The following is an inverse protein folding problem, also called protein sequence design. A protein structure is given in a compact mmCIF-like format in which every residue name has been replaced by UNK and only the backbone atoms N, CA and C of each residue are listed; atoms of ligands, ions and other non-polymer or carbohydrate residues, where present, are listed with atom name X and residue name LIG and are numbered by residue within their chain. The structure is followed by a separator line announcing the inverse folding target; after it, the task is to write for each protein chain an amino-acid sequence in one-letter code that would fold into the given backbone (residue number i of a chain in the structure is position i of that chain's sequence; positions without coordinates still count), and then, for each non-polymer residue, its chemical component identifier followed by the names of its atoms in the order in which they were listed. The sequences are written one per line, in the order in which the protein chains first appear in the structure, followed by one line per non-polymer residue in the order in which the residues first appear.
data_IF_865709881600
#
_entry.id   IF_865709881600
#
_cell.length_a   1.000
_cell.length_b   1.000
_cell.length_c   1.000
_cell.angle_alpha   90.00
_cell.angle_beta   90.00
_cell.angle_gamma   90.00
#
_symmetry.space_group_name_H-M   'P 1'
#
loop_
_entity.id
_entity.type
_entity.pdbx_description
1 polymer ?
#
# COMPACT_ATOMS: atom_id res chain seq x y z
N UNK A 1 3.18 2.40 -7.51
CA UNK A 1 2.69 3.28 -6.76
C UNK A 1 4.06 3.93 -6.57
N UNK A 2 5.01 3.21 -7.12
CA UNK A 2 6.45 3.27 -6.80
C UNK A 2 7.38 2.59 -7.57
N UNK A 3 8.50 2.67 -8.11
CA UNK A 3 9.61 2.00 -8.02
C UNK A 3 10.91 2.23 -7.85
N UNK A 4 11.93 0.98 -7.26
CA UNK A 4 13.28 1.39 -6.73
C UNK A 4 14.11 1.47 -7.72
N UNK A 5 15.39 2.53 -7.44
CA UNK A 5 16.25 3.16 -7.57
C UNK A 5 17.23 2.68 -7.80
N UNK A 6 17.67 2.72 -9.37
CA UNK A 6 18.90 2.33 -9.12
C UNK A 6 18.94 0.15 -9.83
N UNK A 7 17.85 -0.07 -9.62
CA UNK A 7 17.39 -1.39 -10.03
C UNK A 7 17.32 -1.47 -11.66
N UNK A 8 17.91 -2.80 -12.29
CA UNK A 8 17.75 -2.48 -13.73
C UNK A 8 16.20 -2.82 -13.80
N UNK A 9 15.70 -2.42 -15.03
CA UNK A 9 14.39 -2.21 -15.43
C UNK A 9 13.51 -3.67 -15.17
N UNK A 10 14.74 -4.73 -16.23
CA UNK A 10 14.60 -6.05 -16.58
C UNK A 10 14.57 -6.88 -15.27
N UNK A 11 15.40 -6.36 -14.23
CA UNK A 11 15.37 -7.14 -12.47
C UNK A 11 14.02 -7.77 -12.29
N UNK A 12 14.06 -9.53 -11.99
CA UNK A 12 12.73 -9.79 -11.43
C UNK A 12 12.23 -9.07 -10.21
N UNK A 13 12.57 -8.44 -9.51
CA UNK A 13 12.76 -7.80 -8.48
C UNK A 13 12.38 -5.98 -8.85
N UNK A 14 12.23 -5.96 -9.68
CA UNK A 14 11.93 -4.10 -10.08
C UNK A 14 10.02 -4.68 -10.45
N UNK A 15 9.55 -3.30 -9.58
CA UNK A 15 8.06 -3.39 -9.91
C UNK A 15 8.01 -3.29 -11.38
N UNK A 16 8.25 -2.85 -12.14
CA UNK A 16 8.32 -2.90 -13.41
C UNK A 16 7.85 -4.03 -14.30
N UNK A 17 8.84 -5.44 -13.45
CA UNK A 17 9.11 -6.79 -14.04
C UNK A 17 8.26 -7.21 -13.24
N UNK A 18 7.36 -6.97 -11.73
CA UNK A 18 6.31 -7.85 -11.09
C UNK A 18 5.12 -7.15 -11.72
N UNK A 19 5.07 -5.63 -12.37
CA UNK A 19 3.24 -5.60 -12.89
C UNK A 19 3.65 -6.50 -13.95
N UNK A 20 4.85 -6.48 -14.99
CA UNK A 20 4.25 -7.09 -16.51
C UNK A 20 3.73 -8.93 -16.57
N UNK A 21 4.97 -9.54 -15.27
CA UNK A 21 4.57 -10.59 -14.94
C UNK A 21 3.54 -11.12 -14.28
N UNK A 22 2.24 -10.32 -13.25
CA UNK A 22 1.72 -10.61 -13.13
C UNK A 22 0.06 -9.80 -13.09
N UNK A 23 0.33 -8.94 -13.88
CA UNK A 23 -0.62 -8.31 -14.24
C UNK A 23 -0.89 -8.14 -16.08
N UNK A 24 -0.07 -6.89 -16.17
CA UNK A 24 -0.23 -6.19 -17.64
C UNK A 24 0.33 -7.60 -19.08
N UNK A 25 0.57 -8.40 -19.11
CA UNK A 25 0.47 -9.41 -19.90
C UNK A 25 -0.44 -10.68 -19.99
N UNK A 26 -1.04 -10.26 -19.19
CA UNK A 26 -2.53 -11.24 -18.89
C UNK A 26 -3.69 -10.05 -19.49
N UNK A 27 -3.87 -9.33 -19.55
CA UNK A 27 -4.87 -8.08 -20.22
C UNK A 27 -4.78 -7.12 -21.67
N UNK A 28 -5.91 -6.60 -21.90
CA UNK A 28 -5.77 -6.47 -22.90
C UNK A 28 -5.63 -4.97 -22.56
N UNK A 29 -5.00 -3.74 -22.01
CA UNK A 29 -3.97 -3.07 -22.15
C UNK A 29 -3.12 -2.61 -22.82
N UNK A 30 -3.41 -1.36 -23.57
CA UNK A 30 -2.06 -0.71 -24.80
C UNK A 30 -0.73 -0.62 -23.42
N UNK A 31 0.62 -0.82 -24.69
CA UNK A 31 1.82 -0.39 -23.23
C UNK A 31 1.42 1.00 -23.35
N UNK A 32 1.46 2.08 -23.96
CA UNK A 32 1.16 3.64 -24.30
C UNK A 32 0.66 3.86 -23.07
N UNK A 33 -0.24 3.03 -22.53
CA UNK A 33 -1.37 3.56 -21.50
C UNK A 33 -0.61 3.18 -20.04
N UNK A 34 0.71 2.63 -19.93
CA UNK A 34 1.21 1.95 -18.94
C UNK A 34 1.90 3.18 -18.26
N UNK A 35 1.84 3.97 -17.19
CA UNK A 35 2.58 4.51 -16.56
C UNK A 35 3.95 3.41 -15.09
N UNK A 36 4.48 3.59 -15.47
CA UNK A 36 5.65 3.86 -13.89
C UNK A 36 6.63 4.44 -13.80
N UNK A 37 6.73 4.88 -12.54
CA UNK A 37 7.88 5.66 -12.53
C UNK A 37 9.31 5.20 -12.90
N UNK A 38 10.30 5.58 -13.53
CA UNK A 38 11.50 5.45 -14.28
C UNK A 38 12.50 5.69 -13.59
N UNK A 39 12.74 4.53 -12.02
CA UNK A 39 14.12 4.56 -10.89
C UNK A 39 15.24 4.87 -11.56
N UNK A 40 15.55 4.69 -12.91
CA UNK A 40 16.98 4.86 -13.54
C UNK A 40 16.61 6.33 -14.26
N UNK A 41 15.95 7.31 -13.86
CA UNK A 41 16.37 8.41 -14.85
C UNK A 41 17.56 9.20 -14.31
N UNK A 42 18.30 9.98 -15.36
CA UNK A 42 18.94 10.48 -14.90
C UNK A 42 18.97 11.61 -13.76
N UNK A 43 17.73 12.15 -14.07
CA UNK A 43 17.29 13.45 -12.99
C UNK A 43 15.77 12.53 -12.25
N UNK A 44 16.16 12.22 -11.50
CA UNK A 44 14.89 11.66 -10.53
C UNK A 44 13.64 12.62 -9.79
N UNK A 45 14.10 13.68 -9.85
CA UNK A 45 12.95 15.18 -9.52
C UNK A 45 12.72 15.86 -11.01
N UNK A 46 12.63 15.64 -11.89
CA UNK A 46 12.41 15.54 -13.48
C UNK A 46 11.21 14.43 -13.17
N UNK A 47 11.59 12.82 -13.04
CA UNK A 47 10.80 12.22 -13.46
C UNK A 47 9.81 12.15 -12.59
N UNK A 48 9.61 12.47 -11.21
CA UNK A 48 8.84 12.83 -10.34
C UNK A 48 7.72 13.88 -10.60
N UNK A 49 8.29 14.76 -11.31
CA UNK A 49 7.15 15.96 -11.75
C UNK A 49 6.51 15.74 -13.30
N UNK A 50 7.41 15.02 -14.03
CA UNK A 50 6.66 14.69 -15.22
C UNK A 50 5.60 13.36 -14.79
N UNK A 51 5.78 12.39 -14.20
CA UNK A 51 4.70 11.30 -13.56
C UNK A 51 3.75 12.60 -12.83
N UNK A 52 3.98 13.46 -12.21
CA UNK A 52 2.95 14.61 -11.74
C UNK A 52 1.95 15.08 -12.97
N UNK A 53 3.08 15.51 -14.17
CA UNK A 53 2.29 15.95 -15.10
C UNK A 53 1.53 15.40 -16.26
N UNK A 54 2.02 14.03 -15.81
CA UNK A 54 1.06 12.86 -16.72
C UNK A 54 -0.08 12.30 -15.83
N UNK A 55 -0.44 12.30 -15.11
CA UNK A 55 -1.37 12.12 -14.05
C UNK A 55 -2.94 12.93 -13.96
N UNK A 56 -1.69 14.51 -14.24
CA UNK A 56 -3.01 15.74 -14.33
C UNK A 56 -3.26 15.64 -15.82
N UNK A 57 -2.56 15.70 -16.94
CA UNK A 57 -2.91 15.20 -18.24
C UNK A 57 -4.14 14.13 -18.88
N UNK A 58 -3.89 13.47 -17.88
CA UNK A 58 -5.10 11.89 -17.82
C UNK A 58 -6.07 12.55 -17.11
N UNK A 59 -6.18 13.58 -17.12
CA UNK A 59 -7.49 14.15 -16.12
C UNK A 59 -7.63 13.46 -14.75
N UNK A 60 -6.26 13.25 -13.85
CA UNK A 60 -6.00 12.55 -11.95
C UNK A 60 -6.62 11.20 -12.50
N UNK A 61 -6.63 10.69 -11.09
CA UNK A 61 -6.94 9.52 -11.17
C UNK A 61 -8.30 9.07 -11.10
N UNK A 62 -9.02 8.03 -11.31
CA UNK A 62 -10.23 7.65 -10.90
C UNK A 62 -10.41 6.74 -9.85
N UNK A 63 -9.65 5.65 -9.56
CA UNK A 63 -9.38 4.73 -8.86
C UNK A 63 -7.95 4.45 -8.94
N UNK A 64 -7.46 4.56 -7.46
CA UNK A 64 -6.67 4.40 -6.86
C UNK A 64 -6.16 3.13 -6.19
N UNK A 65 -6.28 1.94 -6.82
CA UNK A 65 -5.71 0.95 -5.48
C UNK A 65 -4.67 0.86 -5.09
N UNK A 66 -4.52 0.56 -3.74
CA UNK A 66 -3.18 0.15 -2.82
C UNK A 66 -3.31 -0.72 -1.70
N UNK A 67 -2.39 -0.84 -1.27
CA UNK A 67 -2.30 -1.65 0.30
C UNK A 67 -1.91 -0.52 1.46
N UNK A 68 -1.35 -1.68 2.40
CA UNK A 68 -0.88 -1.01 3.83
C UNK A 68 0.30 -1.54 4.37
N UNK A 69 1.46 -0.66 4.67
CA UNK A 69 2.40 -1.31 5.35
C UNK A 69 1.99 -1.93 6.50
N UNK A 70 2.76 -2.47 7.16
CA UNK A 70 3.02 -3.22 8.74
C UNK A 70 2.86 -1.84 9.52
N UNK A 71 3.88 -0.84 9.02
CA UNK A 71 3.86 0.47 10.02
C UNK A 71 2.81 1.71 9.53
N UNK A 72 1.94 1.29 8.48
CA UNK A 72 0.45 1.87 8.17
C UNK A 72 1.23 2.74 7.06
N UNK A 73 1.75 2.45 6.42
CA UNK A 73 2.47 3.50 4.77
C UNK A 73 1.62 3.32 3.99
N UNK A 74 1.21 4.12 3.22
CA UNK A 74 0.76 3.86 1.58
C UNK A 74 1.68 4.49 0.62
N UNK A 75 1.95 3.28 -0.23
CA UNK A 75 2.92 3.22 -0.84
C UNK A 75 4.73 3.38 -0.50
N UNK A 76 5.79 3.91 -0.65
CA UNK A 76 6.53 4.20 0.21
C UNK A 76 6.56 5.41 0.86
N UNK A 77 5.13 5.96 1.37
CA UNK A 77 5.49 6.91 1.99
C UNK A 77 5.29 6.69 3.70
N UNK A 78 6.72 6.42 3.99
CA UNK A 78 7.48 6.28 5.67
C UNK A 78 6.76 7.32 6.50
N UNK A 79 6.70 6.21 7.76
CA UNK A 79 6.39 7.29 8.90
C UNK A 79 7.43 8.35 8.60
N UNK A 80 6.56 9.84 9.19
CA UNK A 80 7.19 10.70 9.33
C UNK A 80 6.48 11.31 7.54
N UNK A 81 6.57 10.77 6.88
CA UNK A 81 6.20 11.54 5.46
C UNK A 81 4.78 12.66 5.60
N UNK A 82 5.28 13.71 5.01
CA UNK A 82 4.21 14.98 4.70
C UNK A 82 3.41 14.22 4.15
N UNK A 83 2.01 14.53 5.04
CA UNK A 83 0.55 14.22 4.39
C UNK A 83 0.34 15.08 3.21
N UNK A 84 0.90 15.95 3.19
CA UNK A 84 0.39 16.98 1.48
C UNK A 84 1.78 16.48 1.01
N UNK A 85 2.57 15.77 0.48
CA UNK A 85 3.57 15.19 0.02
C UNK A 85 3.06 14.92 -1.46
N UNK A 86 3.96 15.16 -2.58
CA UNK A 86 3.83 14.44 -4.00
C UNK A 86 4.64 13.52 -4.28
N UNK A 87 4.58 13.02 -5.72
CA UNK A 87 5.79 12.15 -5.79
C UNK A 87 7.40 12.74 -5.95
N UNK A 88 8.29 11.45 -4.94
CA UNK A 88 9.15 12.45 -5.01
C UNK A 88 10.28 10.80 -5.10
N UNK A 89 11.47 11.14 -4.68
CA UNK A 89 12.65 10.77 -4.31
C UNK A 89 12.42 9.92 -2.66
N UNK A 90 12.39 8.96 -1.89
CA UNK A 90 12.26 8.39 -0.89
C UNK A 90 13.19 7.63 -0.34
N UNK A 91 14.12 7.73 0.45
CA UNK A 91 14.74 7.09 1.12
C UNK A 91 13.85 5.65 2.28
N UNK A 92 14.14 4.42 1.92
CA UNK A 92 13.32 3.65 2.66
C UNK A 92 13.73 3.45 4.05
N UNK A 93 13.16 2.79 5.11
CA UNK A 93 13.59 2.48 6.22
C UNK A 93 14.18 1.38 6.27
N UNK A 94 14.62 1.52 7.39
CA UNK A 94 15.16 -0.02 8.23
C UNK A 94 14.65 -1.28 7.91
N UNK A 95 13.52 -0.91 8.36
CA UNK A 95 12.02 -2.06 8.29
C UNK A 95 11.99 -2.54 7.38
N UNK A 96 12.23 -1.48 6.33
CA UNK A 96 11.28 -2.13 4.84
C UNK A 96 12.39 -2.46 4.07
N UNK A 97 13.93 -1.90 4.42
CA UNK A 97 15.16 -2.93 3.85
C UNK A 97 14.87 -4.20 3.94
N UNK A 98 14.88 -4.76 5.74
CA UNK A 98 15.03 -5.93 6.00
C UNK A 98 13.68 -6.50 5.52
N UNK A 99 12.68 -6.20 5.38
CA UNK A 99 11.32 -6.57 5.15
C UNK A 99 11.53 -7.18 3.76
N UNK A 100 12.41 -6.35 2.98
CA UNK A 100 12.04 -6.73 1.30
C UNK A 100 13.27 -7.35 1.18
N UNK A 101 14.60 -7.47 2.04
CA UNK A 101 16.12 -8.42 1.91
C UNK A 101 15.66 -9.45 1.74
N UNK A 102 14.74 -10.24 1.80
CA UNK A 102 13.84 -11.83 1.32
C UNK A 102 13.83 -11.74 -0.58
N UNK A 103 13.54 -10.84 -0.93
CA UNK A 103 13.38 -10.95 -2.25
C UNK A 103 14.95 -10.35 -2.96
N UNK A 104 16.06 -10.41 -2.76
CA UNK A 104 17.21 -10.04 -2.50
C UNK A 104 18.13 -11.31 -1.90
N UNK A 105 17.79 -12.18 -2.10
CA UNK A 105 18.66 -13.41 -1.42
C UNK A 105 19.07 -12.84 0.17
N UNK A 106 18.39 -12.56 0.72
CA UNK A 106 18.46 -12.21 2.70
C UNK A 106 19.90 -11.10 2.55
N UNK A 107 20.16 -10.62 1.46
CA UNK A 107 21.50 -9.54 1.35
C UNK A 107 20.81 -8.19 1.54
N UNK A 108 20.98 -8.18 2.68
CA UNK A 108 20.85 -6.62 2.91
C UNK A 108 21.35 -5.31 1.74
N UNK A 109 22.41 -5.65 1.57
CA UNK A 109 23.42 -4.98 0.55
C UNK A 109 23.14 -4.33 -0.96
N UNK A 110 21.99 -5.63 -1.33
CA UNK A 110 21.21 -5.80 -2.63
C UNK A 110 19.90 -5.23 -2.49
N UNK A 111 19.86 -4.87 -1.43
CA UNK A 111 18.03 -3.57 -1.58
C UNK A 111 18.41 -2.49 -1.99
N UNK A 112 17.68 -1.89 -3.19
CA UNK A 112 17.99 -0.47 -2.76
C UNK A 112 17.25 0.45 -1.91
N UNK A 113 18.34 1.23 -1.27
CA UNK A 113 18.14 2.01 -0.62
C UNK A 113 16.93 3.19 -0.69
N UNK A 114 17.00 3.57 -1.65
CA UNK A 114 15.76 4.69 -2.10
C UNK A 114 14.78 3.90 -3.19
N UNK A 115 13.96 4.80 -3.11
CA UNK A 115 12.66 4.54 -3.87
C UNK A 115 12.04 5.56 -5.18
N UNK A 116 11.50 5.83 -5.79
CA UNK A 116 10.47 6.90 -6.44
C UNK A 116 8.72 6.31 -5.91
N UNK A 117 8.42 7.61 -5.62
CA UNK A 117 6.88 6.93 -4.77
C UNK A 117 5.92 8.10 -5.19
N UNK A 118 4.68 7.54 -5.29
CA UNK A 118 3.99 8.90 -5.37
C UNK A 118 3.52 9.23 -3.77
N UNK A 119 3.06 10.65 -3.71
CA UNK A 119 3.36 11.09 -2.15
C UNK A 119 1.86 10.99 -2.15
N UNK A 120 1.66 11.35 -0.72
CA UNK A 120 0.39 11.02 0.44
C UNK A 120 -0.52 11.86 -0.78
N UNK A 121 -0.50 13.15 -1.19
CA UNK A 121 -1.42 14.17 -1.11
C UNK A 121 -1.94 13.62 -2.96
N UNK A 122 -0.97 12.92 -3.38
CA UNK A 122 -0.91 12.37 -5.33
C UNK A 122 -2.45 11.23 -4.90
N UNK A 123 -1.92 10.35 -3.91
CA UNK A 123 -3.02 9.61 -3.52
C UNK A 123 -4.63 9.99 -3.38
N UNK A 124 -4.41 10.96 -2.38
CA UNK A 124 -5.77 11.98 -1.84
C UNK A 124 -6.52 12.58 -2.80
N UNK A 125 -5.45 12.66 -4.33
CA UNK A 125 -6.19 13.48 -5.15
C UNK A 125 -6.94 12.80 -6.64
N UNK A 126 -7.10 11.10 -5.91
CA UNK A 126 -7.65 10.51 -6.75
C UNK A 126 -9.27 10.73 -6.48
N UNK A 127 -10.10 10.26 -7.12
CA UNK A 127 -11.29 10.37 -6.89
C UNK A 127 -11.96 9.26 -6.02
N UNK A 128 -11.43 8.14 -6.09
CA UNK A 128 -11.71 6.73 -5.16
C UNK A 128 -10.68 6.48 -4.82
N UNK A 129 -10.64 5.40 -3.54
CA UNK A 129 -9.13 4.74 -2.98
C UNK A 129 -10.09 3.99 -2.37
N UNK A 130 -9.37 2.91 -2.80
CA UNK A 130 -9.63 1.36 -2.33
C UNK A 130 -7.99 0.94 -1.60
N UNK A 131 -8.55 0.34 -0.51
CA UNK A 131 -7.16 -0.26 -0.25
C UNK A 131 -7.67 -1.30 0.91
N UNK A 132 -6.71 -2.64 0.20
CA UNK A 132 -7.06 -3.61 0.22
C UNK A 132 -6.02 -4.19 1.38
N UNK A 133 -6.03 -4.78 2.93
CA UNK A 133 -5.45 -5.32 3.72
C UNK A 133 -5.52 -6.45 4.33
N UNK A 134 -4.78 -7.46 4.38
CA UNK A 134 -5.21 -9.06 4.74
C UNK A 134 -4.05 -9.55 5.28
N UNK A 135 -4.58 -10.69 6.47
CA UNK A 135 -3.44 -11.16 7.24
C UNK A 135 -3.45 -10.24 9.23
N UNK A 136 -2.89 -10.93 9.46
CA UNK A 136 -2.64 -10.31 11.15
C UNK A 136 -1.93 -9.71 11.09
N UNK A 137 -0.66 -9.76 10.69
CA UNK A 137 0.71 -8.51 10.70
C UNK A 137 -0.15 -7.12 10.28
N UNK A 138 -1.23 -7.03 9.21
CA UNK A 138 -1.67 -5.69 9.67
C UNK A 138 -2.41 -4.99 10.48
N UNK A 139 -2.90 -5.89 11.50
CA UNK A 139 -3.48 -5.83 11.95
C UNK A 139 -3.43 -4.42 12.98
N UNK A 140 -2.63 -4.10 13.70
CA UNK A 140 -2.27 -2.65 13.94
C UNK A 140 -2.01 -1.78 13.71
N UNK A 141 -2.00 -1.96 12.35
CA UNK A 141 -1.47 -0.53 10.99
C UNK A 141 -3.19 0.02 11.01
N UNK A 142 -4.14 -1.09 10.48
CA UNK A 142 -5.19 -0.85 10.24
C UNK A 142 -5.92 0.21 11.45
N UNK A 143 -5.98 -0.73 12.64
CA UNK A 143 -5.83 -0.06 13.90
C UNK A 143 -5.99 1.56 14.11
N UNK A 144 -4.36 1.46 14.16
CA UNK A 144 -3.92 3.08 13.89
C UNK A 144 -4.41 3.67 13.04
N UNK A 145 -4.55 3.38 11.67
CA UNK A 145 -5.34 4.40 10.55
C UNK A 145 -6.77 4.67 10.56
N UNK A 146 -7.53 3.58 11.63
CA UNK A 146 -8.90 4.15 11.42
C UNK A 146 -9.86 4.53 13.00
N UNK A 147 -9.09 3.62 13.71
CA UNK A 147 -9.51 4.19 15.38
C UNK A 147 -8.50 4.90 15.69
N UNK A 148 -7.54 5.50 15.68
CA UNK A 148 -6.61 6.24 15.59
C UNK A 148 -6.58 7.33 14.97
N UNK A 149 -6.59 8.42 15.32
CA UNK A 149 -6.25 9.99 14.53
C UNK A 149 -5.44 10.61 12.96
N UNK A 150 -5.47 11.06 12.51
CA UNK A 150 -4.79 11.37 11.54
C UNK A 150 -3.37 12.02 11.67
N UNK A 151 -2.35 10.81 11.67
CA UNK A 151 -1.53 11.31 11.80
C UNK A 151 0.00 10.57 10.63
N UNK A 152 0.88 11.59 10.63
CA UNK A 152 2.19 11.80 9.61
C UNK A 152 2.95 9.77 10.06
N UNK A 153 2.88 9.59 10.95
CA UNK A 153 3.85 8.26 11.50
C UNK A 153 2.51 7.24 11.06
N UNK A 154 1.39 7.06 10.76
CA UNK A 154 0.92 6.21 10.18
C UNK A 154 -0.10 6.85 8.72
N UNK A 155 0.90 7.03 7.68
CA UNK A 155 0.64 7.74 7.00
C UNK A 155 -1.02 7.42 5.73
N UNK A 156 -1.34 6.09 6.14
CA UNK A 156 -2.50 5.44 5.11
C UNK A 156 -3.65 6.13 6.29
N UNK A 157 -3.65 6.65 7.65
CA UNK A 157 -4.60 7.57 8.64
C UNK A 157 -5.11 8.88 7.59
N UNK A 158 -4.42 9.78 6.34
CA UNK A 158 -4.75 10.49 6.16
C UNK A 158 -6.37 10.13 5.00
N UNK A 159 -6.34 8.77 4.70
CA UNK A 159 -7.28 8.53 3.95
C UNK A 159 -8.91 9.00 4.75
N UNK A 160 -9.14 8.74 5.99
CA UNK A 160 -9.77 9.86 6.71
C UNK A 160 -10.47 11.35 6.32
N UNK A 161 -9.50 11.70 5.52
CA UNK A 161 -10.05 13.08 5.40
C UNK A 161 -10.22 13.17 4.19
N UNK A 162 -10.42 11.73 2.92
CA UNK A 162 -10.56 11.81 1.43
C UNK A 162 -12.40 11.33 1.54
N UNK A 163 -12.99 12.12 0.45
CA UNK A 163 -14.26 11.77 0.25
C UNK A 163 -14.91 10.53 0.08
N UNK A 164 -14.28 9.55 -0.67
CA UNK A 164 -14.40 8.36 -1.00
C UNK A 164 -13.24 6.90 -0.61
N UNK A 165 -13.14 6.82 0.75
CA UNK A 165 -12.32 5.82 0.71
C UNK A 165 -13.20 4.14 1.13
N UNK A 166 -12.63 3.15 0.57
CA UNK A 166 -12.75 2.21 0.61
C UNK A 166 -12.02 1.12 1.16
N UNK A 167 -11.95 0.45 2.34
CA UNK A 167 -11.02 -0.07 2.99
C UNK A 167 -11.63 -1.81 3.09
N UNK A 168 -11.05 -2.69 1.96
CA UNK A 168 -11.45 -4.09 2.27
C UNK A 168 -10.67 -5.02 2.79
N UNK A 169 -10.78 -5.43 4.10
CA UNK A 169 -10.01 -6.17 4.96
C UNK A 169 -10.70 -7.71 4.76
N UNK A 170 -9.99 -8.70 5.45
CA UNK A 170 -10.08 -10.36 5.45
C UNK A 170 -10.59 -10.08 7.32
N UNK A 171 -10.72 -11.05 8.14
CA UNK A 171 -11.36 -11.12 9.39
C UNK A 171 -9.23 -11.08 10.23
N UNK A 172 -8.42 -11.69 9.67
CA UNK A 172 -7.85 -11.69 10.41
C UNK A 172 -6.98 -10.07 10.24
N UNK A 173 -7.48 -9.18 9.72
CA UNK A 173 -6.50 -7.86 9.30
C UNK A 173 -7.45 -6.85 10.90
N UNK A 174 -8.29 -7.60 10.92
CA UNK A 174 -9.35 -6.90 12.24
C UNK A 174 -8.79 -7.08 13.43
N UNK A 175 -8.41 -8.18 13.71
CA UNK A 175 -7.65 -8.56 15.16
C UNK A 175 -7.57 -7.78 16.44
N UNK A 176 -6.85 -6.50 15.45
CA UNK A 176 -6.46 -5.49 17.02
C UNK A 176 -7.70 -3.99 16.67
N UNK A 177 -8.48 -4.17 16.49
CA UNK A 177 -9.74 -3.48 15.92
C UNK A 177 -11.04 -3.91 17.77
N UNK A 178 -11.28 -2.73 17.81
CA UNK A 178 -12.39 -2.58 18.95
C UNK A 178 -13.92 -3.73 18.03
N UNK A 179 -14.34 -4.46 18.68
CA UNK A 179 -15.46 -4.78 18.68
C UNK A 179 -16.19 -4.88 17.95
N UNK A 180 -16.77 -2.89 18.99
CA UNK A 180 -17.76 -2.27 18.50
C UNK A 180 -17.15 -1.95 17.39
N UNK A 181 -16.04 -1.84 16.24
CA UNK A 181 -16.17 -0.42 15.05
C UNK A 181 -16.33 -1.89 13.86
N UNK A 182 -15.95 -3.30 14.10
CA UNK A 182 -16.37 -4.34 13.47
C UNK A 182 -17.86 -4.92 13.40
N UNK A 183 -18.08 -4.72 14.67
CA UNK A 183 -19.83 -4.57 14.57
C UNK A 183 -20.56 -3.48 13.79
N UNK A 184 -20.19 -2.30 13.78
CA UNK A 184 -21.02 -1.43 13.35
C UNK A 184 -20.80 -1.35 12.08
N UNK A 185 -19.70 -1.59 10.91
CA UNK A 185 -19.34 -1.42 9.47
C UNK A 185 -19.79 -3.06 8.87
N UNK A 186 -19.94 -3.88 9.81
CA UNK A 186 -20.64 -5.37 9.12
C UNK A 186 -22.28 -4.86 9.35
N UNK A 187 -22.86 -4.26 10.14
CA UNK A 187 -24.33 -3.65 10.43
C UNK A 187 -24.41 -2.93 9.39
N UNK A 188 -23.67 -2.08 8.65
CA UNK A 188 -23.74 -0.92 7.96
C UNK A 188 -23.83 -1.23 6.33
N UNK A 189 -22.69 -2.52 6.25
CA UNK A 189 -22.66 -3.39 4.61
C UNK A 189 -24.03 -3.95 4.73
N UNK A 190 -24.74 -4.90 5.68
CA UNK A 190 -25.89 -5.43 5.76
C UNK A 190 -26.86 -4.90 5.20
N UNK A 191 -27.04 -3.28 5.72
CA UNK A 191 -28.62 -2.81 5.46
C UNK A 191 -28.20 -2.28 3.87
N UNK A 192 -26.91 -2.07 3.51
CA UNK A 192 -26.50 -1.14 2.06
C UNK A 192 -26.64 -2.21 0.95
N UNK A 193 -26.48 -3.61 1.73
CA UNK A 193 -27.15 -4.73 0.30
C UNK A 193 -28.51 -5.05 -0.01
N UNK A 194 -28.81 -5.17 1.71
CA UNK A 194 -30.67 -5.44 1.55
C UNK A 194 -31.15 -4.35 0.79
N UNK A 195 -30.36 -2.98 0.65
CA UNK A 195 -31.42 -1.77 0.30
C UNK A 195 -30.93 -1.69 -1.43
N UNK A 196 -29.87 -2.68 -1.60
CA UNK A 196 -29.12 -2.59 -3.20
C UNK A 196 -28.46 -1.14 -3.43
N UNK A 197 -28.19 -0.51 -2.43
CA UNK A 197 -27.48 0.33 -2.33
C UNK A 197 -25.92 0.44 -2.81
N UNK A 198 -25.72 1.10 -3.71
CA UNK A 198 -23.87 1.00 -3.86
C UNK A 198 -23.44 2.28 -4.11
N UNK A 199 -22.15 2.62 -3.64
CA UNK A 199 -21.78 3.89 -3.65
C UNK A 199 -21.46 4.70 -5.10
N UNK A 200 -22.33 5.55 -5.53
CA UNK A 200 -21.95 6.07 -6.25
C UNK A 200 -20.94 7.49 -6.58
N UNK A 201 -20.13 7.22 -7.10
CA UNK A 201 -19.12 8.45 -7.11
C UNK A 201 -19.89 9.46 -7.87
N UNK A 202 -19.54 10.45 -7.13
CA UNK A 202 -19.73 12.28 -8.22
C UNK A 202 -18.74 11.82 -9.34
N UNK A 203 -19.88 11.99 -10.32
CA UNK A 203 -18.95 11.72 -12.27
C UNK A 203 -18.80 13.08 -12.21
N UNK A 204 -17.31 14.04 -11.87
CA UNK A 204 -16.53 15.29 -12.85
C UNK A 204 -16.44 14.46 -13.77
N UNK A 205 -17.55 14.64 -15.19
CA UNK A 205 -17.12 14.03 -16.43
C UNK A 205 -16.44 15.52 -17.00
N UNK A 206 -14.83 15.11 -17.33
CA UNK A 206 -13.65 15.98 -17.42
C UNK A 206 -13.18 14.84 -18.58
N UNK A 207 -13.40 13.68 -18.63
CA UNK A 207 -12.78 13.00 -19.80
C UNK A 207 -13.65 13.21 -20.81
N UNK A 208 -12.80 13.66 -21.76
CA UNK A 208 -13.25 13.73 -23.21
C UNK A 208 -13.44 12.57 -24.12
N UNK A 209 -13.96 11.43 -23.30
CA UNK A 209 -14.21 10.03 -24.15
C UNK A 209 -14.92 9.51 -23.98
N UNK A 210 -16.09 9.88 -24.95
CA UNK A 210 -17.36 9.18 -25.42
C UNK A 210 -18.26 8.06 -24.78
N UNK A 211 -19.73 8.44 -25.19
CA UNK A 211 -20.81 8.03 -24.70
C UNK A 211 -21.02 6.45 -25.08
N UNK A 212 -20.17 5.91 -25.66
CA UNK A 212 -20.55 4.70 -25.93
C UNK A 212 -19.65 3.35 -25.64
N UNK A 213 -18.76 3.55 -24.59
CA UNK A 213 -17.95 2.55 -23.69
C UNK A 213 -19.39 1.91 -22.79
N UNK A 214 -19.63 0.49 -22.73
CA UNK A 214 -21.05 0.01 -21.73
C UNK A 214 -20.54 0.47 -21.01
N UNK A 215 -21.08 0.65 -19.41
CA UNK A 215 -20.81 0.87 -18.15
C UNK A 215 -21.25 -0.70 -17.68
N UNK A 216 -19.80 -1.34 -17.43
CA UNK A 216 -19.79 -2.76 -17.45
C UNK A 216 -19.88 -3.95 -18.48
N UNK A 217 -19.20 -4.84 -18.53
CA UNK A 217 -19.45 -5.73 -19.49
C UNK A 217 -19.97 -6.43 -19.18
N UNK A 218 -21.00 -6.67 -20.45
CA UNK A 218 -22.30 -8.06 -20.29
C UNK A 218 -21.82 -8.76 -19.34
N UNK A 219 -21.71 -9.77 -18.78
CA UNK A 219 -21.46 -11.06 -18.26
C UNK A 219 -21.16 -11.97 -18.98
N UNK A 220 -20.79 -12.13 -20.16
CA UNK A 220 -20.00 -13.37 -21.01
C UNK A 220 -20.55 -14.53 -20.37
N UNK A 221 -21.39 -15.48 -20.19
CA UNK A 221 -21.32 -16.90 -19.92
C UNK A 221 -20.42 -17.49 -20.98
N UNK A 222 -19.21 -17.20 -20.84
CA UNK A 222 -18.31 -18.05 -21.72
C UNK A 222 -18.34 -19.48 -20.12
N UNK A 223 -19.06 -20.42 -20.91
CA UNK A 223 -19.42 -22.09 -19.92
C UNK A 223 -18.83 -22.13 -18.71
N UNK A 224 -17.58 -21.43 -18.71
CA UNK A 224 -16.30 -21.63 -17.38
C UNK A 224 -17.06 -21.47 -16.42
N UNK A 225 -17.94 -22.12 -15.72
CA UNK A 225 -17.94 -22.03 -14.17
C UNK A 225 -17.00 -22.31 -13.26
N UNK A 226 -16.48 -21.19 -12.40
CA UNK A 226 -15.02 -21.10 -11.83
C UNK A 226 -16.03 -21.70 -10.48
N UNK A 227 -15.73 -23.28 -10.70
CA UNK A 227 -16.42 -23.91 -9.42
C UNK A 227 -15.09 -23.47 -8.33
N UNK A 228 -15.91 -22.71 -7.06
CA UNK A 228 -15.40 -23.02 -6.08
C UNK A 228 -15.43 -24.26 -5.23
N UNK A 229 -13.87 -24.75 -5.59
CA UNK A 229 -13.46 -26.35 -5.12
C UNK A 229 -13.89 -27.01 -3.62
N UNK A 230 -14.85 -27.76 -4.33
CA UNK A 230 -15.24 -28.55 -2.51
C UNK A 230 -13.78 -28.99 -1.74
N UNK A 231 -13.89 -28.20 -0.75
CA UNK A 231 -11.96 -29.01 0.29
C UNK A 231 -12.46 -30.56 0.23
N UNK A 232 -11.94 -30.97 -0.27
CA UNK A 232 -12.08 -32.77 0.05
C UNK A 232 -11.02 -32.25 1.53
N UNK A 233 -11.55 -32.89 2.25
CA UNK A 233 -10.65 -32.79 3.70
C UNK A 233 -9.81 -33.94 4.14
N UNK A 234 -9.38 -34.52 3.03
CA UNK A 234 -8.41 -35.11 2.99
C UNK A 234 -7.15 -35.95 2.23
N UNK A 235 -6.86 -34.33 1.81
CA UNK A 235 -5.56 -34.39 0.81
C UNK A 235 -5.01 -33.15 1.04
N UNK A 236 -3.52 -33.30 1.25
CA UNK A 236 -2.39 -32.78 1.70
C UNK A 236 -2.09 -31.41 0.87
N UNK A 237 -1.72 -30.56 1.92
CA UNK A 237 -1.76 -29.23 1.01
C UNK A 237 -1.56 -29.20 -0.29
N UNK A 238 -1.93 -28.08 -1.06
CA UNK A 238 -1.40 -27.13 -2.64
C UNK A 238 -0.67 -26.19 -1.98
N UNK A 239 0.08 -25.75 -2.77
CA UNK A 239 0.93 -24.64 -2.42
C UNK A 239 0.65 -23.46 -2.26
N UNK A 240 0.25 -22.08 -1.36
CA UNK A 240 -0.59 -21.14 -0.62
C UNK A 240 0.38 -19.76 -1.80
N UNK A 241 -0.27 -18.74 -2.61
CA UNK A 241 0.12 -17.56 -3.10
C UNK A 241 -0.26 -16.63 -1.61
N UNK A 242 0.80 -16.32 -1.38
CA UNK A 242 0.74 -15.33 -0.36
C UNK A 242 1.20 -13.89 -0.48
N UNK A 243 0.72 -13.09 0.09
CA UNK A 243 0.97 -11.57 0.08
C UNK A 243 2.10 -11.28 1.11
N UNK A 244 2.96 -10.57 0.31
CA UNK A 244 4.42 -9.89 1.00
C UNK A 244 4.40 -9.51 2.31
N UNK A 245 3.80 -9.71 3.14
CA UNK A 245 3.76 -9.74 4.53
C UNK A 245 3.82 -10.50 5.82
N UNK A 246 3.10 -11.66 5.39
CA UNK A 246 2.23 -13.27 6.17
C UNK A 246 2.77 -13.83 5.81
N UNK A 247 4.67 -14.28 6.58
CA UNK A 247 5.02 -14.78 6.49
C UNK A 247 6.48 -15.04 7.98
N UNK A 248 5.82 -14.98 9.11
CA UNK A 248 6.45 -14.92 10.11
C UNK A 248 6.83 -16.13 10.85
N UNK A 249 7.75 -17.09 10.48
CA UNK A 249 7.67 -18.03 11.46
C UNK A 249 8.35 -18.09 12.50
N UNK A 250 7.74 -18.30 13.84
CA UNK A 250 8.15 -18.81 14.78
C UNK A 250 9.69 -19.76 15.13
N UNK A 251 10.80 -18.88 14.82
CA UNK A 251 12.04 -19.80 15.82
C UNK A 251 12.69 -18.82 15.46
N UNK A 252 13.12 -18.17 16.52
CA UNK A 252 14.60 -17.02 16.82
C UNK A 252 14.87 -17.44 18.27
N UNK A 253 16.21 -17.68 18.15
CA UNK A 253 16.76 -18.91 19.44
C UNK A 253 16.86 -17.42 20.39
N UNK A 254 16.54 -17.62 21.73
CA UNK A 254 16.96 -16.67 22.51
C UNK A 254 18.00 -17.16 22.92
N UNK A 255 19.04 -15.49 22.54
CA UNK A 255 20.54 -15.42 22.95
C UNK A 255 20.24 -15.05 24.69
N UNK A 256 20.37 -15.49 25.43
CA UNK A 256 20.52 -14.77 27.11
C UNK A 256 22.29 -14.92 27.14
N UNK A 257 22.10 -13.52 26.93
CA UNK A 257 23.61 -13.19 27.56
C UNK A 257 23.05 -11.67 28.42
N UNK A 258 23.86 -11.47 29.68
CA UNK A 258 23.70 -10.63 30.71
C UNK A 258 24.78 -9.30 30.18
N UNK A 259 24.49 -8.09 29.51
CA UNK A 259 24.41 -6.96 29.57
C UNK A 259 24.81 -6.05 31.13
N UNK A 260 26.59 -5.76 30.70
CA UNK A 260 27.19 -5.52 32.15
C UNK A 260 26.88 -4.23 31.84
N UNK A 261 26.48 -3.32 33.39
CA UNK A 261 26.06 -1.79 33.37
C UNK A 261 26.98 -1.13 33.22
N UNK A 262 26.30 -0.15 32.01
CA UNK A 262 26.85 0.45 31.58
C UNK A 262 26.42 2.36 31.99
N UNK A 263 27.15 3.31 32.81
CA UNK A 263 26.76 4.50 33.98
C UNK A 263 25.77 5.74 32.66
N UNK A 264 25.25 6.12 33.06
CA UNK A 264 23.97 7.31 32.53
C UNK A 264 24.87 8.35 32.68
N UNK A 265 25.25 9.57 31.45
CA UNK A 265 25.84 10.65 31.90
C UNK A 265 24.18 11.16 32.18
N UNK A 266 24.33 11.98 33.61
CA UNK A 266 23.19 12.91 33.93
C UNK A 266 22.99 14.24 33.27
N UNK A 267 22.18 14.24 32.38
CA UNK A 267 21.61 15.15 31.95
C UNK A 267 20.50 15.98 32.63
N UNK A 268 21.20 17.51 32.41
CA UNK A 268 20.70 18.55 33.36
C UNK A 268 20.05 19.73 32.75
N UNK A 269 18.88 20.21 33.18
CA UNK A 269 18.06 20.94 32.46
C UNK A 269 18.17 22.04 32.24
N UNK A 270 17.65 22.51 30.99
CA UNK A 270 17.64 23.60 30.25
C UNK A 270 17.48 24.70 30.46
N UNK A 271 17.58 25.03 31.85
CA UNK A 271 17.36 26.49 32.28
C UNK A 271 18.36 27.15 33.37
N UNK A 272 19.45 26.81 33.36
CA UNK A 272 20.46 27.53 33.91
C UNK A 272 21.95 28.10 32.71
N UNK A 273 21.36 28.62 31.58
CA UNK A 273 21.83 29.30 30.91
C UNK A 273 21.28 30.82 30.49
N UNK A 274 21.07 31.60 31.58
CA UNK A 274 20.62 33.35 31.23
C UNK A 274 21.29 33.89 32.66
N UNK A 275 23.01 34.16 32.54
CA UNK A 275 23.24 35.56 33.31
C UNK A 275 24.97 35.37 33.33
N UNK A 276 25.35 36.01 32.57
CA UNK A 276 26.81 36.59 33.12
C UNK A 276 27.45 36.98 31.58
#
# INVERSE_FOLDING_TARGET
MDEYVGIPREHPQSYHSFMYKHFFSHVDVKPANINILNGNAPDLEAECQEYEEKIKKAGGIELFLGGIGPDGHIAFNEPGSSLKSRTRVKTLAYDTILANSRFFENDLAQVPRMALTVGVQTVLDAREIVIIITGPHKALALQKCIEGGVNHMWTLSSVQLHPHPMIVVDEDATLELQVKTVKYFKSIEMVANELGFRQMLPRKRDSMVEDQIPLAPVPQSNGVKLAVPQQDVSRSASPVLEAMGSRISDEVPRITEPIESIDEPQLSPMSARVTG
#
